data_IF_037538355445
#
_entry.id   IF_037538355445
#
_cell.length_a   1.000
_cell.length_b   1.000
_cell.length_c   1.000
_cell.angle_alpha   90.00
_cell.angle_beta   90.00
_cell.angle_gamma   90.00
#
_symmetry.space_group_name_H-M   'P 1'
#
loop_
_entity.id
_entity.type
_entity.pdbx_description
1 polymer ?
#
# COMPACT_ATOMS: atom_id res chain seq x y z
N UNK A 1 -6.25 -0.53 -8.45
CA UNK A 1 -6.26 -0.89 -7.07
C UNK A 1 -6.95 -0.26 -5.83
N UNK A 2 -7.57 -1.02 -4.96
CA UNK A 2 -8.26 -0.62 -4.15
C UNK A 2 -7.75 -0.50 -2.99
N UNK A 3 -7.78 0.61 -2.00
CA UNK A 3 -7.16 0.94 -0.82
C UNK A 3 -8.05 1.32 -0.07
N UNK A 4 -8.35 0.91 1.33
CA UNK A 4 -9.01 1.30 2.14
C UNK A 4 -8.40 1.43 3.62
N UNK A 5 -9.28 1.54 4.65
CA UNK A 5 -8.63 1.27 6.22
C UNK A 5 -10.17 0.57 6.92
N UNK A 6 -9.85 -0.42 7.30
CA UNK A 6 -10.58 -1.22 8.21
C UNK A 6 -10.26 -0.26 9.85
N UNK A 7 -11.41 0.41 10.36
CA UNK A 7 -11.68 0.90 11.68
C UNK A 7 -12.80 0.10 12.58
N UNK A 8 -12.23 -0.51 13.84
CA UNK A 8 -13.48 -0.71 14.69
C UNK A 8 -13.98 -1.93 13.88
N UNK A 9 -13.45 -2.76 13.23
CA UNK A 9 -14.20 -3.54 12.18
C UNK A 9 -14.83 -3.31 10.94
N UNK A 10 -15.02 -1.70 10.75
CA UNK A 10 -15.96 -1.60 9.88
C UNK A 10 -15.14 -1.06 8.29
N UNK A 11 -15.07 -1.09 7.34
CA UNK A 11 -14.37 -0.74 5.76
C UNK A 11 -14.90 0.82 5.71
N UNK A 12 -14.01 1.76 5.73
CA UNK A 12 -14.31 3.15 4.94
C UNK A 12 -14.63 3.16 3.43
N UNK A 13 -14.51 4.88 3.30
CA UNK A 13 -14.84 4.65 1.56
C UNK A 13 -13.35 4.17 0.94
N UNK A 14 -14.18 3.58 0.28
CA UNK A 14 -13.22 3.36 -1.25
C UNK A 14 -12.01 4.17 -2.11
N UNK A 15 -11.33 4.26 -2.18
CA UNK A 15 -10.20 4.93 -3.06
C UNK A 15 -9.59 3.30 -4.47
N UNK A 16 -10.20 4.14 -5.45
CA UNK A 16 -9.74 3.39 -6.54
C UNK A 16 -9.18 4.11 -7.79
N UNK A 17 -8.84 5.40 -7.60
CA UNK A 17 -7.43 6.09 -8.24
C UNK A 17 -6.63 5.07 -8.88
N UNK A 18 -6.03 5.48 -10.37
CA UNK A 18 -5.01 4.86 -10.72
C UNK A 18 -5.53 3.71 -11.68
N UNK A 19 -4.54 3.52 -12.69
CA UNK A 19 -4.26 2.49 -13.71
C UNK A 19 -4.10 0.90 -13.03
N UNK A 20 -3.99 0.28 -13.54
CA UNK A 20 -3.47 -1.03 -12.60
C UNK A 20 -1.73 -1.25 -12.64
N UNK A 21 -1.05 -1.21 -11.92
CA UNK A 21 0.24 -1.14 -12.02
C UNK A 21 1.44 -2.50 -12.48
N UNK A 22 0.60 -3.77 -12.46
CA UNK A 22 0.90 -5.20 -11.87
C UNK A 22 0.84 -5.85 -13.44
N UNK A 23 1.23 -6.69 -13.32
CA UNK A 23 1.22 -7.30 -14.64
C UNK A 23 1.51 -9.03 -14.15
N UNK A 24 0.53 -9.81 -14.44
CA UNK A 24 1.06 -11.26 -14.30
C UNK A 24 2.22 -11.77 -14.93
N UNK A 25 3.12 -12.66 -14.08
CA UNK A 25 4.25 -12.91 -14.16
C UNK A 25 5.51 -11.94 -14.53
N UNK A 26 5.52 -11.00 -14.00
CA UNK A 26 6.45 -9.99 -13.94
C UNK A 26 6.47 -9.43 -12.40
N UNK A 27 7.92 -9.49 -12.38
CA UNK A 27 8.66 -9.13 -11.31
C UNK A 27 8.42 -7.00 -10.66
N UNK A 28 8.00 -6.52 -9.43
CA UNK A 28 8.30 -5.56 -9.35
C UNK A 28 8.55 -5.33 -8.33
N UNK A 29 8.90 -4.48 -7.72
CA UNK A 29 8.88 -3.29 -5.98
C UNK A 29 7.80 -2.65 -5.42
N UNK A 30 7.40 -3.03 -5.07
CA UNK A 30 6.81 -2.42 -3.99
C UNK A 30 7.36 -1.33 -2.91
N UNK A 31 6.43 -0.15 -2.35
CA UNK A 31 7.26 0.71 -1.81
C UNK A 31 6.16 1.43 -1.08
N UNK A 32 6.44 1.59 0.72
CA UNK A 32 5.67 2.63 1.18
C UNK A 32 6.09 3.26 1.89
N UNK A 33 5.93 4.71 1.71
CA UNK A 33 6.54 5.32 2.38
C UNK A 33 5.92 6.27 3.32
N UNK A 34 5.97 6.06 4.44
CA UNK A 34 5.22 6.54 5.78
C UNK A 34 5.29 8.04 5.53
N UNK A 35 4.60 8.89 5.53
CA UNK A 35 4.66 10.66 5.56
C UNK A 35 3.87 11.05 5.93
N UNK A 36 4.15 12.13 7.26
CA UNK A 36 3.05 12.77 8.01
C UNK A 36 2.13 12.89 7.78
N UNK A 37 1.25 13.57 6.18
CA UNK A 37 -0.19 13.37 5.63
C UNK A 37 -1.06 11.75 5.24
N UNK A 38 0.40 11.19 4.66
CA UNK A 38 -0.01 10.01 4.16
C UNK A 38 0.65 8.86 3.65
N UNK A 39 0.07 8.03 3.48
CA UNK A 39 0.98 6.57 2.94
C UNK A 39 1.35 6.68 1.27
N UNK A 40 2.76 7.43 1.00
CA UNK A 40 3.07 7.66 -0.36
C UNK A 40 3.29 5.77 -0.94
N UNK A 41 2.80 5.49 -2.07
CA UNK A 41 2.66 4.28 -3.08
C UNK A 41 4.07 4.11 -4.09
N UNK A 42 4.66 3.39 -4.54
CA UNK A 42 5.43 3.60 -5.49
C UNK A 42 5.71 2.10 -6.04
N UNK A 43 5.39 1.84 -7.37
CA UNK A 43 5.70 0.74 -8.06
C UNK A 43 7.18 1.22 -9.02
N UNK A 44 7.94 0.18 -8.72
CA UNK A 44 9.18 0.03 -9.61
C UNK A 44 9.86 1.26 -9.35
N UNK A 45 9.85 2.23 -8.13
CA UNK A 45 10.33 3.48 -7.90
C UNK A 45 9.78 4.99 -8.56
N UNK A 46 8.46 4.53 -9.09
CA UNK A 46 7.61 5.78 -9.88
C UNK A 46 6.69 5.60 -8.69
N UNK A 47 6.32 6.90 -8.54
CA UNK A 47 4.64 7.21 -7.26
C UNK A 47 3.44 6.54 -8.38
N UNK A 48 2.98 5.63 -7.92
CA UNK A 48 1.52 5.22 -8.15
C UNK A 48 0.28 5.63 -7.78
N UNK A 49 0.28 6.41 -6.22
CA UNK A 49 -0.30 7.05 -5.41
C UNK A 49 -0.13 7.34 -4.24
N UNK A 50 -0.91 7.93 -3.72
CA UNK A 50 -0.67 8.28 -2.10
C UNK A 50 -2.47 7.95 -1.43
N UNK A 51 -2.29 7.61 0.03
CA UNK A 51 -3.47 7.33 0.72
C UNK A 51 -3.18 7.89 1.79
N UNK A 52 -3.94 9.19 2.19
CA UNK A 52 -4.28 10.08 3.10
C UNK A 52 -4.73 8.92 4.63
N UNK A 53 -3.72 9.45 5.59
CA UNK A 53 -4.05 8.56 7.05
C UNK A 53 -5.47 8.82 7.64
N UNK A 54 -5.88 6.98 7.57
CA UNK A 54 -7.50 7.38 8.56
C UNK A 54 -7.22 7.26 10.01
N UNK A 55 -5.44 6.97 10.09
CA UNK A 55 -5.51 6.63 11.93
C UNK A 55 -4.42 7.48 11.94
N UNK A 56 -3.70 7.09 13.25
CA UNK A 56 -2.32 8.19 13.53
C UNK A 56 -1.31 7.93 12.79
N UNK A 57 -0.24 7.65 12.16
CA UNK A 57 0.96 7.51 11.36
C UNK A 57 2.04 6.65 12.08
N UNK A 58 1.74 6.88 13.39
CA UNK A 58 2.83 6.39 14.27
C UNK A 58 2.08 4.91 14.84
N UNK A 59 1.07 4.82 14.91
CA UNK A 59 -0.16 3.57 14.94
C UNK A 59 0.46 2.40 13.86
N UNK A 60 1.32 2.21 12.86
CA UNK A 60 1.09 1.43 12.25
C UNK A 60 2.68 0.58 13.00
N UNK A 61 2.54 -0.77 13.14
CA UNK A 61 3.16 -1.67 13.79
C UNK A 61 4.02 -2.51 13.13
N UNK A 62 3.04 -3.09 11.57
CA UNK A 62 3.61 -4.49 11.28
C UNK A 62 2.81 -4.21 9.78
N UNK A 63 2.96 -5.33 9.03
CA UNK A 63 3.15 -5.70 7.63
C UNK A 63 2.40 -6.65 7.09
N UNK A 64 1.49 -6.79 6.56
CA UNK A 64 0.46 -8.73 6.33
C UNK A 64 0.40 -8.32 4.85
N UNK A 65 0.75 -9.34 4.68
CA UNK A 65 0.93 -9.77 3.33
C UNK A 65 0.03 -10.71 2.42
N UNK A 66 -1.01 -10.92 1.56
CA UNK A 66 -1.55 -12.34 1.56
C UNK A 66 -2.01 -11.99 -0.17
N UNK A 67 -3.02 -13.56 -0.50
CA UNK A 67 -3.13 -13.88 -1.79
C UNK A 67 -2.34 -14.57 -2.61
N UNK A 68 -2.40 -14.14 -3.91
CA UNK A 68 -1.85 -15.10 -5.11
C UNK A 68 -0.28 -13.94 -5.40
N UNK A 69 1.00 -13.89 -4.45
CA UNK A 69 2.01 -13.48 -5.15
C UNK A 69 3.22 -14.57 -4.79
N UNK A 70 4.25 -13.93 -5.16
CA UNK A 70 5.61 -14.50 -4.82
C UNK A 70 6.66 -13.29 -4.20
N UNK A 71 6.97 -13.57 -3.20
CA UNK A 71 7.71 -12.46 -2.26
C UNK A 71 9.86 -13.01 -1.99
N UNK A 72 9.67 -12.15 -3.11
CA UNK A 72 11.22 -11.96 -3.52
C UNK A 72 12.14 -11.84 -2.25
N UNK A 73 11.64 -10.86 -1.30
CA UNK A 73 12.11 -9.71 -0.47
C UNK A 73 11.65 -8.63 0.39
N UNK A 74 11.76 -8.84 1.68
CA UNK A 74 10.85 -7.65 2.23
C UNK A 74 12.40 -6.86 2.90
N UNK A 75 11.87 -5.08 2.84
CA UNK A 75 12.60 -4.70 3.92
C UNK A 75 12.81 -3.50 4.53
N UNK A 76 12.53 -3.08 5.73
CA UNK A 76 12.47 -2.00 6.73
C UNK A 76 13.49 -1.19 6.78
N UNK A 77 13.17 0.04 6.50
CA UNK A 77 14.16 1.15 6.97
C UNK A 77 13.39 1.85 8.04
#
# INVERSE_FOLDING_TARGET
VVRNALIGGVWGKEERKGKIPFEKDKIFDLQFHNEDSAIQILVNGEEFTTFSHRAQPNNIMGVQIQGDLEISGIQIQ
#
